data_IF_059286778086
#
_entry.id   IF_059286778086
#
_cell.length_a   1.000
_cell.length_b   1.000
_cell.length_c   1.000
_cell.angle_alpha   90.00
_cell.angle_beta   90.00
_cell.angle_gamma   90.00
#
_symmetry.space_group_name_H-M   'P 1'
#
loop_
_entity.id
_entity.type
_entity.pdbx_description
1 polymer ?
#
# COMPACT_ATOMS: atom_id res chain seq x y z
N UNK A 1 11.94 -15.20 3.97
CA UNK A 1 10.88 -14.01 3.06
C UNK A 1 10.11 -13.43 4.95
N UNK A 2 10.18 -11.53 4.90
CA UNK A 2 9.50 -11.68 5.87
C UNK A 2 8.86 -10.04 5.06
N UNK A 3 7.80 -9.59 5.38
CA UNK A 3 6.83 -8.68 5.13
C UNK A 3 6.40 -7.82 6.14
N UNK A 4 6.80 -5.87 6.46
CA UNK A 4 6.73 -5.92 7.94
C UNK A 4 7.08 -6.54 8.96
N UNK A 5 8.08 -7.41 9.14
CA UNK A 5 8.70 -7.75 9.96
C UNK A 5 8.36 -9.35 10.37
N UNK A 6 6.85 -9.27 9.84
CA UNK A 6 6.35 -10.80 9.60
C UNK A 6 6.67 -11.67 8.69
N UNK A 7 7.36 -13.27 9.56
CA UNK A 7 7.38 -14.25 8.43
C UNK A 7 6.70 -14.72 7.75
N UNK A 8 7.02 -14.71 6.37
CA UNK A 8 5.94 -15.69 5.77
C UNK A 8 6.25 -17.00 5.77
N UNK A 9 5.58 -18.09 6.27
CA UNK A 9 5.49 -19.55 6.57
C UNK A 9 5.92 -20.20 5.14
N UNK A 10 6.79 -20.60 4.75
CA UNK A 10 7.32 -21.34 4.03
C UNK A 10 6.39 -22.39 3.25
N UNK A 11 5.28 -22.77 3.96
CA UNK A 11 3.85 -23.52 3.32
C UNK A 11 2.67 -22.70 2.65
N UNK A 12 2.82 -21.48 2.70
CA UNK A 12 2.10 -20.56 2.28
C UNK A 12 1.95 -20.24 0.89
N UNK A 13 1.38 -20.75 -0.25
CA UNK A 13 1.67 -20.68 -1.75
C UNK A 13 1.39 -18.83 -1.77
N UNK A 14 2.10 -18.43 -2.40
CA UNK A 14 2.28 -17.64 -3.25
C UNK A 14 3.07 -17.53 -4.06
N UNK A 15 1.86 -17.19 -5.43
CA UNK A 15 2.54 -17.70 -6.73
C UNK A 15 3.02 -16.13 -7.40
N UNK A 16 4.21 -16.12 -8.66
CA UNK A 16 4.41 -14.71 -9.10
C UNK A 16 3.54 -14.83 -10.02
N UNK A 17 3.48 -13.46 -10.05
CA UNK A 17 2.01 -12.53 -10.99
C UNK A 17 2.28 -12.31 -12.36
N UNK A 18 1.08 -12.47 -12.90
CA UNK A 18 1.60 -12.20 -14.80
C UNK A 18 2.17 -11.10 -15.03
N UNK A 19 2.76 -11.19 -15.61
CA UNK A 19 3.69 -9.84 -16.54
C UNK A 19 2.62 -8.54 -17.12
N UNK A 20 1.37 -9.15 -17.02
CA UNK A 20 0.57 -8.28 -17.75
C UNK A 20 -0.22 -6.99 -16.44
N UNK A 21 -0.87 -8.36 -15.35
CA UNK A 21 -0.86 -7.58 -13.79
C UNK A 21 -0.01 -6.64 -13.50
N UNK A 22 1.37 -7.07 -13.44
CA UNK A 22 2.38 -6.15 -13.11
C UNK A 22 2.40 -4.96 -13.67
N UNK A 23 2.64 -5.19 -15.26
CA UNK A 23 2.61 -3.25 -16.21
C UNK A 23 1.43 -2.74 -15.31
N UNK A 24 -0.16 -3.35 -15.33
CA UNK A 24 -1.17 -3.11 -14.66
C UNK A 24 -0.77 -2.16 -13.64
N UNK A 25 -0.48 -2.79 -12.64
CA UNK A 25 -0.40 -2.75 -10.75
C UNK A 25 0.86 -0.67 -11.13
N UNK A 26 1.63 -1.45 -11.85
CA UNK A 26 2.77 -0.45 -11.67
C UNK A 26 2.01 1.01 -12.61
N UNK A 27 1.45 0.69 -13.93
CA UNK A 27 1.14 1.96 -14.24
C UNK A 27 0.08 2.95 -13.19
N UNK A 28 -1.31 2.05 -12.37
CA UNK A 28 -1.56 2.44 -11.48
C UNK A 28 -0.88 3.12 -10.47
N UNK A 29 -0.04 2.45 -9.80
CA UNK A 29 1.02 3.14 -8.76
C UNK A 29 1.45 4.49 -9.53
N UNK A 30 2.11 4.28 -10.60
CA UNK A 30 2.61 5.88 -11.25
C UNK A 30 1.15 7.37 -11.20
N UNK A 31 -0.06 6.43 -11.67
CA UNK A 31 -0.95 7.44 -11.76
C UNK A 31 -1.28 7.92 -10.20
N UNK A 32 -1.05 7.32 -9.09
CA UNK A 32 -1.82 7.60 -7.88
C UNK A 32 -0.36 8.23 -6.97
N UNK A 33 0.58 8.06 -7.43
CA UNK A 33 1.89 8.91 -7.13
C UNK A 33 2.13 10.48 -8.04
N UNK A 34 2.01 10.77 -9.56
CA UNK A 34 1.51 11.67 -9.76
C UNK A 34 0.23 12.60 -9.24
N UNK A 35 -0.77 11.88 -8.68
CA UNK A 35 -2.17 12.55 -8.45
C UNK A 35 -1.70 13.32 -7.18
N UNK A 36 -0.99 12.32 -6.27
CA UNK A 36 -0.69 12.84 -4.78
C UNK A 36 0.54 13.99 -5.25
N UNK A 37 1.30 13.80 -6.06
CA UNK A 37 2.04 15.25 -6.09
C UNK A 37 1.67 16.20 -6.54
N UNK A 38 1.03 16.22 -7.65
CA UNK A 38 0.03 17.79 -8.06
C UNK A 38 -1.00 18.08 -6.72
N UNK A 39 -1.88 17.21 -6.27
CA UNK A 39 -2.26 17.63 -4.37
C UNK A 39 -1.82 18.18 -3.84
N UNK A 40 -0.09 17.83 -3.09
CA UNK A 40 0.38 18.47 -2.39
C UNK A 40 0.73 19.91 -3.01
N UNK A 41 1.32 20.25 -4.71
CA UNK A 41 1.67 21.31 -5.21
C UNK A 41 0.35 22.35 -4.79
N UNK A 42 -0.54 21.78 -5.52
CA UNK A 42 -1.86 22.63 -5.65
C UNK A 42 -2.32 22.76 -3.35
N UNK A 43 -1.95 22.34 -2.53
CA UNK A 43 -2.14 22.92 -1.59
C UNK A 43 -0.60 23.83 -0.87
N UNK A 44 0.25 23.56 -1.18
CA UNK A 44 1.36 24.38 -1.40
C UNK A 44 1.35 25.83 -1.57
N UNK A 45 0.78 26.29 -2.77
CA UNK A 45 0.67 26.86 -3.85
C UNK A 45 -0.76 27.97 -3.53
N UNK A 46 -1.64 27.24 -2.33
CA UNK A 46 -3.10 27.70 -1.92
C UNK A 46 -2.79 28.99 -1.58
N UNK A 47 -3.90 29.70 -1.80
CA UNK A 47 -3.52 31.48 -0.95
C UNK A 47 -4.17 30.86 0.68
N UNK A 48 -4.97 30.12 0.77
CA UNK A 48 -4.90 29.19 1.99
C UNK A 48 -4.58 28.28 2.96
N UNK A 49 -3.09 28.02 2.20
CA UNK A 49 -2.41 26.91 2.77
C UNK A 49 -2.35 26.67 4.16
N UNK A 50 -2.11 28.35 5.21
CA UNK A 50 -2.02 28.42 6.21
C UNK A 50 -3.30 29.03 6.86
N UNK A 51 -4.46 28.46 6.25
CA UNK A 51 -5.78 28.66 6.88
C UNK A 51 -6.67 27.46 7.42
N UNK A 52 -5.58 26.48 6.98
CA UNK A 52 -6.16 24.53 7.16
C UNK A 52 -5.65 23.81 8.18
N UNK A 53 -5.12 24.52 9.51
CA UNK A 53 -4.90 23.32 9.83
C UNK A 53 -5.79 22.68 11.29
N UNK A 54 -6.87 23.22 10.87
CA UNK A 54 -8.23 22.01 11.31
C UNK A 54 -9.62 21.80 10.11
N UNK A 55 -8.94 21.21 8.98
CA UNK A 55 -9.94 19.73 8.36
C UNK A 55 -8.94 18.86 8.67
N UNK A 56 -8.94 18.08 9.60
CA UNK A 56 -8.69 16.96 9.67
C UNK A 56 -9.84 16.38 9.11
N UNK A 57 -9.24 15.57 7.86
CA UNK A 57 -10.21 14.93 6.99
C UNK A 57 -11.40 14.11 7.91
N UNK A 58 -12.56 14.61 7.78
CA UNK A 58 -13.75 14.12 8.70
C UNK A 58 -13.76 12.85 8.67
N UNK A 59 -13.64 11.90 9.80
CA UNK A 59 -13.60 10.34 9.31
C UNK A 59 -12.42 9.90 8.85
N UNK A 60 -10.94 10.22 9.03
CA UNK A 60 -9.80 9.12 9.27
C UNK A 60 -9.38 8.71 9.99
N UNK A 61 -9.57 7.52 10.33
CA UNK A 61 -9.33 6.72 11.76
C UNK A 61 -8.33 7.33 12.55
N UNK A 62 -8.20 7.47 14.03
CA UNK A 62 -6.49 7.92 14.36
C UNK A 62 -5.69 6.96 13.71
N UNK A 63 -4.98 7.70 12.99
CA UNK A 63 -3.85 6.89 12.57
C UNK A 63 -2.93 5.65 13.53
N UNK A 64 -3.70 4.83 13.36
CA UNK A 64 -2.87 3.67 14.76
C UNK A 64 -1.30 4.20 14.86
N UNK A 65 -1.05 4.24 15.59
CA UNK A 65 0.57 4.24 15.79
C UNK A 65 0.83 2.64 15.85
N UNK A 66 0.67 1.57 15.96
CA UNK A 66 1.08 0.42 15.68
C UNK A 66 2.03 0.47 14.45
N UNK A 67 2.66 -0.22 14.18
CA UNK A 67 3.68 -0.71 13.03
C UNK A 67 2.53 -1.56 12.55
N UNK A 68 2.47 -0.99 10.32
CA UNK A 68 1.81 -1.86 9.76
C UNK A 68 2.05 -3.30 10.05
N UNK A 69 1.50 -4.39 10.19
CA UNK A 69 1.54 -5.79 10.44
C UNK A 69 0.55 -7.01 9.61
N UNK A 70 0.47 -7.89 9.27
CA UNK A 70 -0.32 -8.89 8.13
C UNK A 70 -0.46 -10.01 8.97
N UNK A 71 -1.58 -10.15 9.06
CA UNK A 71 -2.28 -11.30 9.51
C UNK A 71 -2.22 -12.97 8.36
N UNK A 72 -1.51 -13.60 8.88
CA UNK A 72 -1.13 -14.85 8.04
C UNK A 72 -2.24 -15.62 7.69
N UNK A 73 -3.21 -16.26 8.51
CA UNK A 73 -3.90 -16.85 8.48
C UNK A 73 -5.31 -16.34 7.57
N UNK A 74 -5.36 -15.15 7.58
CA UNK A 74 -6.18 -14.03 6.96
C UNK A 74 -5.33 -14.03 4.97
N UNK A 75 -4.37 -13.69 4.99
CA UNK A 75 -3.68 -14.16 4.21
C UNK A 75 -3.83 -15.36 3.20
N UNK A 76 -3.79 -16.73 4.08
CA UNK A 76 -4.36 -17.86 3.35
C UNK A 76 -5.65 -18.19 2.97
N UNK A 77 -6.40 -17.09 3.72
CA UNK A 77 -7.85 -17.19 2.94
C UNK A 77 -8.27 -17.03 1.82
N UNK A 78 -7.30 -16.09 1.12
CA UNK A 78 -7.20 -15.13 -0.01
C UNK A 78 -6.83 -16.71 -1.16
N UNK A 79 -7.20 -15.96 -2.86
CA UNK A 79 -7.33 -16.97 -3.60
C UNK A 79 -5.89 -16.74 -4.00
N UNK A 80 -5.21 -17.10 -4.74
CA UNK A 80 -3.88 -17.55 -4.97
C UNK A 80 -3.72 -15.66 -6.28
N UNK A 81 -4.16 -15.92 -6.73
CA UNK A 81 -4.06 -14.20 -7.35
C UNK A 81 -3.75 -13.03 -6.94
N UNK A 82 -4.90 -12.86 -5.74
CA UNK A 82 -4.88 -12.31 -4.77
C UNK A 82 -3.59 -11.83 -3.45
N UNK A 83 -3.25 -12.99 -3.59
CA UNK A 83 -1.79 -13.39 -2.50
C UNK A 83 -0.77 -13.13 -3.26
N UNK A 84 -0.63 -13.15 -4.75
CA UNK A 84 0.44 -12.75 -6.01
C UNK A 84 0.35 -11.14 -5.68
N UNK A 85 -0.99 -10.91 -6.16
CA UNK A 85 -0.89 -9.27 -5.86
C UNK A 85 -0.62 -8.83 -4.84
N UNK A 86 -0.86 -8.98 -3.68
CA UNK A 86 -0.85 -8.62 -2.04
C UNK A 86 0.75 -8.60 -2.20
N UNK A 87 1.39 -9.57 -2.65
CA UNK A 87 3.42 -9.90 -2.83
C UNK A 87 4.21 -8.97 -3.12
N UNK A 88 3.07 -8.71 -4.29
CA UNK A 88 3.88 -7.58 -5.27
C UNK A 88 3.31 -5.95 -5.01
N UNK A 89 2.33 -6.14 -4.45
CA UNK A 89 2.11 -4.52 -4.03
C UNK A 89 3.28 -4.19 -2.89
N UNK A 90 3.36 -4.94 -1.81
CA UNK A 90 4.60 -5.10 -0.97
C UNK A 90 5.70 -5.33 -1.07
N UNK A 91 6.06 -5.39 -2.35
CA UNK A 91 7.89 -5.94 -2.68
C UNK A 91 8.39 -4.67 -1.89
N UNK A 92 8.23 -3.96 -1.85
CA UNK A 92 9.44 -2.80 -1.31
C UNK A 92 9.41 -2.80 0.38
N UNK A 93 8.57 -3.73 1.04
CA UNK A 93 8.52 -4.16 2.12
C UNK A 93 9.21 -5.28 2.61
N UNK A 94 9.20 -6.12 1.27
CA UNK A 94 9.82 -7.16 1.67
C UNK A 94 11.34 -6.96 1.87
N UNK A 95 11.63 -7.97 3.35
CA UNK A 95 13.16 -8.42 3.53
C UNK A 95 13.58 -9.52 3.26
N UNK A 96 14.63 -10.11 3.77
CA UNK A 96 15.35 -11.34 3.08
C UNK A 96 15.33 -12.13 4.46
#
# INVERSE_FOLDING_TARGET
>A
MKIYDVEIPPDLEIPELDEKSRAEIDALHDEIARDRAERKRQVEMSPYKDWGETRTPASAPPSSSAAPSINIEALRELPLRVRAIFAYVLRDHVTR
#
